data_IF_692904573751
#
_entry.id   IF_692904573751
#
_cell.length_a   1.000
_cell.length_b   1.000
_cell.length_c   1.000
_cell.angle_alpha   90.00
_cell.angle_beta   90.00
_cell.angle_gamma   90.00
#
_symmetry.space_group_name_H-M   'P 1'
#
loop_
_entity.id
_entity.type
_entity.pdbx_description
1 polymer ?
#
# COMPACT_ATOMS: atom_id res chain seq x y z
N UNK A 1 6.88 -8.09 1.24
CA UNK A 1 5.51 -8.59 1.85
C UNK A 1 5.60 -7.35 2.63
N UNK A 2 6.27 -6.62 3.17
CA UNK A 2 5.95 -5.42 3.64
C UNK A 2 4.64 -4.48 3.63
N UNK A 3 4.41 -4.37 2.37
CA UNK A 3 3.14 -3.17 2.27
C UNK A 3 2.01 -4.19 2.44
N UNK A 4 1.79 -5.67 2.17
CA UNK A 4 0.30 -6.38 2.52
C UNK A 4 0.52 -6.36 4.16
N UNK A 5 1.60 -6.08 5.19
CA UNK A 5 1.44 -6.18 6.34
C UNK A 5 1.16 -5.09 7.28
N UNK A 6 1.69 -4.39 6.00
CA UNK A 6 1.47 -2.15 7.03
C UNK A 6 0.37 -2.06 6.69
N UNK A 7 -0.46 -1.97 5.17
CA UNK A 7 -1.98 -1.60 4.71
C UNK A 7 -2.76 -2.50 4.58
N UNK A 8 -3.95 -2.62 5.32
CA UNK A 8 -5.28 -3.40 5.63
C UNK A 8 -5.98 -3.10 3.97
N UNK A 9 -5.79 -2.33 3.15
CA UNK A 9 -6.58 -1.58 1.92
C UNK A 9 -4.99 -1.62 0.87
N UNK A 10 -4.37 -2.32 1.21
CA UNK A 10 -3.35 -2.69 -0.02
C UNK A 10 -3.58 -3.65 -0.67
N UNK A 11 -3.32 -3.35 -2.50
CA UNK A 11 -3.57 -4.12 -3.39
C UNK A 11 -2.33 -4.39 -4.17
N UNK A 12 -2.33 -5.31 -4.46
CA UNK A 12 -0.86 -5.64 -5.01
C UNK A 12 -1.00 -5.50 -6.80
N UNK A 13 -2.01 -5.68 -7.33
CA UNK A 13 -2.16 -5.35 -8.82
C UNK A 13 -1.79 -4.09 -9.20
N UNK A 14 -1.99 -3.13 -8.52
CA UNK A 14 -1.48 -1.63 -8.70
C UNK A 14 -0.64 -1.12 -7.79
N UNK A 15 0.19 -1.67 -7.07
CA UNK A 15 0.54 -1.38 -5.97
C UNK A 15 0.23 -0.43 -5.11
N UNK A 16 -0.61 -0.18 -4.76
CA UNK A 16 -1.83 0.82 -3.84
C UNK A 16 -2.61 0.13 -2.69
N UNK A 17 -1.90 1.70 -1.60
CA UNK A 17 -3.02 1.35 -0.38
C UNK A 17 -3.60 2.80 -0.32
N UNK A 18 -5.18 2.76 0.33
CA UNK A 18 -6.05 3.54 0.43
C UNK A 18 -5.83 4.36 2.09
N UNK A 19 -4.93 5.29 2.47
CA UNK A 19 -4.76 6.21 3.40
C UNK A 19 -6.38 6.61 3.99
N UNK A 20 -6.44 7.00 5.30
CA UNK A 20 -7.99 7.52 5.86
C UNK A 20 -8.18 8.84 5.01
N UNK A 21 -9.16 8.31 4.16
CA UNK A 21 -10.40 9.86 3.21
C UNK A 21 -9.11 10.41 2.19
N UNK A 22 -8.16 9.88 1.74
CA UNK A 22 -7.45 10.35 0.53
C UNK A 22 -7.59 9.20 -0.66
N UNK A 23 -7.06 10.16 -1.48
CA UNK A 23 -7.16 9.14 -2.71
C UNK A 23 -6.02 7.74 -2.93
N UNK A 24 -6.28 6.79 -3.61
CA UNK A 24 -4.54 5.41 -3.47
C UNK A 24 -3.56 6.07 -3.65
N UNK A 25 -2.24 5.59 -3.18
CA UNK A 25 -1.54 5.62 -2.71
C UNK A 25 -0.33 4.46 -3.05
N UNK A 26 0.57 5.19 -4.04
CA UNK A 26 1.55 3.91 -4.07
C UNK A 26 2.27 3.26 -2.97
N UNK A 27 2.65 2.35 -2.75
CA UNK A 27 3.21 2.13 -1.69
C UNK A 27 4.96 1.68 -2.07
N UNK A 28 5.72 1.90 -1.21
CA UNK A 28 7.22 2.06 -1.46
C UNK A 28 7.75 1.46 0.18
N UNK A 29 8.07 0.42 -0.27
CA UNK A 29 8.65 -1.09 0.59
C UNK A 29 10.19 -0.21 0.68
N UNK A 30 11.16 0.13 2.22
CA UNK A 30 11.99 0.25 2.25
C UNK A 30 13.14 -0.81 2.14
N UNK A 31 12.69 -2.06 1.94
CA UNK A 31 13.46 -3.41 2.32
C UNK A 31 13.25 -3.94 0.58
N UNK A 32 13.43 -3.23 -0.32
CA UNK A 32 13.45 -3.71 -1.96
C UNK A 32 14.03 -5.04 -2.21
#
# INVERSE_FOLDING_TARGET
RWCYDRYRSYRAWDNTFQPYGGPRQQCWSPFS
#
